data_IF_920832859625
#
_entry.id   IF_920832859625
#
_cell.length_a   1.000
_cell.length_b   1.000
_cell.length_c   1.000
_cell.angle_alpha   90.00
_cell.angle_beta   90.00
_cell.angle_gamma   90.00
#
_symmetry.space_group_name_H-M   'P 1'
#
loop_
_entity.id
_entity.type
_entity.pdbx_description
1 polymer ?
#
# COMPACT_ATOMS: atom_id res chain seq x y z
N UNK A 1 -13.31 5.16 -8.00
CA UNK A 1 -13.01 5.90 -9.42
C UNK A 1 -12.24 5.00 -10.88
N UNK A 2 -12.59 5.32 -11.97
CA UNK A 2 -11.83 4.64 -12.82
C UNK A 2 -10.76 5.27 -12.97
N UNK A 3 -9.57 5.06 -12.37
CA UNK A 3 -8.39 5.82 -12.26
C UNK A 3 -7.92 6.25 -13.64
N UNK A 4 -8.22 7.49 -14.19
CA UNK A 4 -7.24 7.76 -15.43
C UNK A 4 -5.94 8.78 -15.11
N UNK A 5 -5.29 7.65 -14.17
CA UNK A 5 -3.98 8.01 -13.54
C UNK A 5 -2.68 7.35 -14.83
N UNK A 6 -1.80 7.76 -15.22
CA UNK A 6 -1.12 7.45 -15.99
C UNK A 6 0.04 6.27 -14.90
N UNK A 7 0.06 5.57 -15.69
CA UNK A 7 0.80 4.08 -15.37
C UNK A 7 2.54 4.50 -15.41
N UNK A 8 2.94 4.70 -14.19
CA UNK A 8 4.57 5.05 -13.74
C UNK A 8 5.17 3.40 -13.34
N UNK A 9 5.07 2.82 -13.88
CA UNK A 9 5.91 0.97 -14.07
C UNK A 9 7.52 1.31 -14.31
N UNK A 10 8.07 0.71 -14.07
CA UNK A 10 9.76 0.70 -14.77
C UNK A 10 9.38 -0.30 -15.98
N UNK A 11 7.87 -0.98 -16.27
CA UNK A 11 7.61 -1.49 -17.98
C UNK A 11 7.27 -0.43 -18.85
N UNK A 12 8.05 0.79 -18.80
CA UNK A 12 8.33 1.50 -20.16
C UNK A 12 7.99 2.79 -21.16
N UNK A 13 7.62 3.45 -20.16
CA UNK A 13 7.07 4.63 -20.67
C UNK A 13 8.36 5.86 -19.66
N UNK A 14 7.84 5.93 -18.55
CA UNK A 14 8.77 6.64 -17.61
C UNK A 14 10.02 5.50 -16.94
N UNK A 15 11.00 5.96 -16.76
CA UNK A 15 12.28 5.21 -16.50
C UNK A 15 12.52 6.14 -14.93
N UNK A 16 12.10 5.53 -14.13
CA UNK A 16 12.31 5.73 -12.60
C UNK A 16 13.39 4.60 -11.89
N UNK A 17 14.66 5.32 -12.21
CA UNK A 17 15.92 4.62 -11.70
C UNK A 17 15.74 4.19 -10.81
N UNK A 18 15.92 3.16 -10.22
CA UNK A 18 16.52 2.02 -9.24
C UNK A 18 17.08 2.81 -7.64
N UNK A 19 18.45 3.09 -8.91
CA UNK A 19 19.93 3.92 -8.48
C UNK A 19 19.45 5.77 -8.97
N UNK A 20 20.08 6.80 -8.25
CA UNK A 20 20.05 7.58 -7.80
C UNK A 20 21.44 8.39 -7.12
N UNK A 21 22.04 9.37 -7.82
CA UNK A 21 22.70 9.93 -7.19
C UNK A 21 22.04 10.61 -5.81
N UNK A 22 23.54 9.88 -4.97
CA UNK A 22 23.46 10.19 -3.50
C UNK A 22 22.96 11.68 -3.23
N UNK A 23 23.23 12.34 -3.47
CA UNK A 23 22.87 13.77 -3.30
C UNK A 23 21.38 14.27 -3.66
N UNK A 24 21.12 13.53 -4.30
CA UNK A 24 19.42 13.83 -4.40
C UNK A 24 18.85 13.38 -3.71
N UNK A 25 18.86 12.39 -2.61
CA UNK A 25 18.32 11.64 -1.30
C UNK A 25 18.88 12.70 -0.37
N UNK A 26 19.79 12.99 -0.02
CA UNK A 26 20.52 14.13 0.81
C UNK A 26 19.42 14.88 1.45
N UNK A 27 18.86 14.95 3.17
CA UNK A 27 18.85 16.06 3.21
C UNK A 27 17.20 16.36 3.17
N UNK A 28 16.17 15.05 2.35
CA UNK A 28 15.40 15.21 2.00
C UNK A 28 13.99 14.11 3.19
N UNK A 29 14.67 13.80 3.71
CA UNK A 29 14.12 12.24 5.07
C UNK A 29 14.75 12.95 6.13
N UNK A 30 14.99 14.11 6.81
CA UNK A 30 15.54 14.22 8.12
C UNK A 30 16.30 13.22 8.64
N UNK A 31 15.41 12.87 10.10
CA UNK A 31 16.50 11.70 10.83
C UNK A 31 16.60 10.01 9.89
N UNK A 32 15.79 9.88 8.83
CA UNK A 32 15.53 8.93 8.24
C UNK A 32 16.86 8.93 7.07
N UNK A 33 17.36 9.71 6.78
CA UNK A 33 18.17 9.84 5.77
C UNK A 33 19.34 8.88 6.01
N UNK A 34 19.42 8.14 7.43
CA UNK A 34 20.54 7.30 8.25
C UNK A 34 20.43 6.15 7.36
N UNK A 35 18.97 5.42 7.33
CA UNK A 35 18.52 4.39 6.98
C UNK A 35 18.85 4.06 5.11
N UNK A 36 19.49 4.85 4.10
CA UNK A 36 19.33 4.94 3.03
C UNK A 36 20.89 3.87 2.95
N UNK A 37 20.48 3.01 1.45
CA UNK A 37 21.27 2.25 1.39
C UNK A 37 22.09 2.90 0.35
N UNK A 38 23.51 3.00 0.11
CA UNK A 38 24.45 3.57 -0.80
C UNK A 38 24.97 2.56 -1.17
N UNK A 39 25.20 2.57 -2.60
CA UNK A 39 26.34 1.84 -2.92
C UNK A 39 27.70 1.85 -3.09
N UNK A 40 28.60 0.84 -3.27
CA UNK A 40 30.21 1.13 -2.78
C UNK A 40 30.90 1.96 -4.25
N UNK A 41 32.01 2.42 -4.00
CA UNK A 41 31.98 3.80 -4.58
C UNK A 41 33.20 2.63 -5.57
N UNK A 42 32.80 2.48 -6.98
CA UNK A 42 33.72 2.21 -8.36
C UNK A 42 34.31 3.29 -9.25
N UNK A 43 34.58 4.39 -8.75
CA UNK A 43 35.36 5.40 -9.49
C UNK A 43 34.59 6.29 -9.82
N UNK A 44 33.28 5.99 -10.13
CA UNK A 44 31.63 6.86 -10.87
C UNK A 44 30.82 7.54 -10.13
N UNK A 45 29.82 8.25 -10.63
CA UNK A 45 29.13 8.62 -9.47
C UNK A 45 28.78 7.68 -8.29
N UNK A 46 28.16 8.34 -7.18
CA UNK A 46 27.99 8.13 -5.95
C UNK A 46 26.33 7.83 -5.98
N UNK A 47 26.00 6.44 -6.21
CA UNK A 47 24.47 5.99 -6.00
C UNK A 47 23.82 5.66 -4.41
N UNK A 48 23.03 5.77 -4.60
CA UNK A 48 21.93 5.18 -3.42
C UNK A 48 20.50 4.34 -3.88
N UNK A 49 20.26 3.66 -3.17
CA UNK A 49 18.93 3.08 -3.43
C UNK A 49 17.92 3.91 -3.12
N UNK A 50 16.54 4.15 -3.85
CA UNK A 50 15.45 4.90 -3.57
C UNK A 50 14.66 4.69 -1.89
N UNK A 51 14.99 5.68 -1.41
CA UNK A 51 14.00 5.65 0.28
C UNK A 51 12.61 5.14 0.09
N UNK A 52 11.86 5.92 -1.23
CA UNK A 52 10.44 5.82 -0.92
C UNK A 52 10.10 6.38 -2.80
N UNK A 53 9.23 6.61 -2.88
CA UNK A 53 8.44 6.63 -4.38
C UNK A 53 8.76 8.62 -4.66
N UNK A 54 8.35 9.42 -3.79
CA UNK A 54 8.14 10.89 -3.87
C UNK A 54 8.89 11.57 -4.04
N UNK A 55 10.30 11.48 -3.31
CA UNK A 55 11.42 12.20 -3.92
C UNK A 55 12.02 11.67 -5.36
N UNK A 56 11.78 10.66 -5.82
CA UNK A 56 12.33 10.25 -7.21
C UNK A 56 11.17 10.96 -7.98
N UNK A 57 9.92 11.12 -7.56
CA UNK A 57 8.45 11.87 -8.20
C UNK A 57 9.02 13.54 -8.48
N UNK A 58 9.77 13.82 -7.24
CA UNK A 58 9.67 15.12 -7.05
C UNK A 58 11.12 15.60 -7.92
N UNK A 59 11.72 14.88 -8.06
CA UNK A 59 12.95 15.04 -9.33
C UNK A 59 12.28 15.00 -10.68
N UNK A 60 11.68 13.43 -10.67
CA UNK A 60 11.06 13.52 -12.05
C UNK A 60 10.12 14.63 -12.92
N UNK A 61 9.76 15.27 -11.97
CA UNK A 61 8.82 16.68 -11.96
C UNK A 61 9.51 17.85 -12.65
N UNK A 62 11.17 18.03 -11.72
CA UNK A 62 11.76 19.10 -12.19
C UNK A 62 12.36 19.28 -13.43
N UNK A 63 12.84 18.24 -13.92
CA UNK A 63 13.99 17.58 -14.72
C UNK A 63 13.28 17.50 -16.16
N UNK A 64 11.72 16.81 -15.89
CA UNK A 64 10.89 17.56 -17.44
C UNK A 64 10.35 18.28 -17.16
N UNK A 65 10.07 19.77 -16.12
CA UNK A 65 9.61 21.08 -16.04
C UNK A 65 8.07 20.68 -16.29
N UNK A 66 7.88 19.89 -15.58
CA UNK A 66 6.02 19.41 -15.29
C UNK A 66 5.70 19.80 -14.53
N UNK A 67 4.66 21.10 -14.32
CA UNK A 67 4.10 21.69 -13.34
C UNK A 67 2.76 20.91 -13.05
N UNK A 68 1.81 20.04 -14.19
CA UNK A 68 0.68 19.33 -13.73
C UNK A 68 0.57 17.84 -14.25
N UNK A 69 0.44 16.67 -13.20
CA UNK A 69 0.48 15.37 -13.70
C UNK A 69 -0.56 14.78 -12.97
N UNK A 70 -1.13 14.00 -13.00
CA UNK A 70 -2.30 12.73 -11.96
C UNK A 70 -1.27 11.57 -12.74
N UNK A 71 -0.47 10.68 -11.42
CA UNK A 71 0.09 9.31 -11.13
C UNK A 71 -0.09 8.10 -10.89
N UNK A 72 -0.04 7.16 -10.90
CA UNK A 72 0.33 6.31 -9.36
C UNK A 72 1.69 5.67 -10.39
N UNK A 73 2.32 5.42 -9.01
CA UNK A 73 3.35 4.22 -9.08
C UNK A 73 3.55 3.43 -8.04
N UNK A 74 3.72 1.66 -8.73
CA UNK A 74 3.99 0.91 -7.92
C UNK A 74 5.38 0.29 -7.76
N UNK A 75 6.37 -0.10 -7.26
CA UNK A 75 7.57 -0.35 -7.31
C UNK A 75 7.94 -0.52 -5.72
N UNK A 76 9.62 -1.73 -5.59
CA UNK A 76 9.71 -1.53 -4.51
C UNK A 76 11.08 -0.41 -4.24
N UNK A 77 11.25 -0.07 -2.69
CA UNK A 77 12.20 0.51 -1.90
C UNK A 77 12.28 0.00 -1.21
N UNK A 78 13.94 0.63 -0.69
CA UNK A 78 14.64 0.11 0.55
C UNK A 78 15.23 0.88 1.55
N UNK A 79 14.96 0.38 2.66
CA UNK A 79 15.32 1.35 3.58
C UNK A 79 15.71 0.04 5.10
N UNK A 80 17.30 0.26 5.14
CA UNK A 80 17.76 0.10 6.45
C UNK A 80 17.30 0.09 7.84
N UNK A 81 15.99 -0.04 7.74
CA UNK A 81 15.51 -0.40 9.09
C UNK A 81 15.54 -1.70 9.89
N UNK A 82 15.49 -1.34 11.07
CA UNK A 82 15.64 -2.80 11.83
C UNK A 82 14.08 -3.81 11.57
N UNK A 83 14.67 -5.06 10.94
CA UNK A 83 13.31 -5.56 10.63
C UNK A 83 12.54 -6.36 11.53
N UNK A 84 11.29 -6.61 11.09
CA UNK A 84 10.28 -7.36 12.07
C UNK A 84 9.56 -8.42 11.13
N UNK A 85 9.77 -9.01 11.21
CA UNK A 85 9.15 -9.82 10.17
C UNK A 85 7.56 -10.40 10.44
N UNK A 86 7.73 -10.40 11.52
CA UNK A 86 6.38 -10.54 12.15
C UNK A 86 5.09 -9.58 12.22
N UNK A 87 5.79 -8.37 11.67
CA UNK A 87 4.81 -7.29 11.28
C UNK A 87 4.81 -6.36 9.99
N UNK A 88 5.66 -7.25 9.12
CA UNK A 88 5.80 -6.94 7.64
C UNK A 88 6.33 -5.60 7.92
N UNK A 89 7.11 -5.80 8.13
CA UNK A 89 8.84 -4.30 7.95
C UNK A 89 10.32 -5.70 7.63
N UNK A 90 10.07 -4.82 5.89
CA UNK A 90 11.14 -5.54 5.54
C UNK A 90 12.43 -4.11 4.96
N UNK A 91 13.39 -4.78 4.78
CA UNK A 91 14.37 -3.93 3.98
C UNK A 91 14.38 -3.67 2.51
N UNK A 92 13.68 -4.42 1.64
CA UNK A 92 12.89 -4.37 0.46
C UNK A 92 11.71 -4.70 0.62
N UNK A 93 10.75 -4.21 -0.12
CA UNK A 93 9.11 -3.74 0.10
C UNK A 93 8.78 -2.91 -1.28
N UNK A 94 7.53 -3.53 -1.69
CA UNK A 94 6.48 -2.73 -2.22
C UNK A 94 5.46 -1.22 -1.71
N UNK A 95 5.97 -0.30 -2.12
CA UNK A 95 5.15 1.27 -1.98
C UNK A 95 4.26 1.30 -3.32
N UNK A 96 2.58 1.67 -2.92
CA UNK A 96 2.31 1.72 -4.07
C UNK A 96 1.54 3.19 -3.99
N UNK A 97 2.53 4.30 -4.84
CA UNK A 97 2.61 5.83 -4.69
C UNK A 97 0.89 6.42 -5.23
N UNK A 98 0.02 7.20 -5.52
CA UNK A 98 -0.89 7.85 -6.04
C UNK A 98 -0.93 9.27 -5.90
N UNK A 99 -0.03 9.76 -6.78
CA UNK A 99 0.38 11.64 -6.85
C UNK A 99 -0.64 12.66 -7.43
N UNK A 100 -0.53 13.84 -6.99
CA UNK A 100 -1.53 15.02 -7.70
C UNK A 100 -0.90 15.93 -7.42
N UNK A 101 -0.12 16.28 -8.75
CA UNK A 101 0.96 17.47 -9.14
C UNK A 101 0.25 18.91 -9.53
N UNK A 102 0.20 19.93 -9.20
CA UNK A 102 -0.32 20.76 -10.13
C UNK A 102 -1.05 21.81 -9.11
N UNK A 103 -1.11 23.00 -9.49
CA UNK A 103 -1.77 24.26 -9.07
C UNK A 103 -3.02 24.40 -8.99
N UNK A 104 -3.95 23.72 -8.47
CA UNK A 104 -5.35 23.71 -8.40
C UNK A 104 -6.25 24.41 -7.16
N UNK A 105 -7.72 24.22 -7.01
CA UNK A 105 -8.25 24.85 -6.35
C UNK A 105 -8.11 24.04 -5.11
N UNK A 106 -8.34 25.15 -3.12
CA UNK A 106 -8.03 23.71 -2.19
C UNK A 106 -8.76 22.88 -2.11
N UNK A 107 -8.37 22.12 -1.74
CA UNK A 107 -8.30 20.40 -1.01
C UNK A 107 -9.35 19.78 -1.88
N UNK A 108 -9.47 19.99 -3.23
CA UNK A 108 -9.97 19.26 -4.12
C UNK A 108 -9.12 17.73 -4.44
N UNK A 109 -7.89 17.99 -4.59
CA UNK A 109 -6.90 16.80 -4.82
C UNK A 109 -6.60 16.04 -3.71
N UNK A 110 -6.71 16.72 -2.44
CA UNK A 110 -6.37 16.52 -1.54
C UNK A 110 -7.65 15.56 -0.65
N UNK A 111 -8.56 15.65 -0.69
CA UNK A 111 -9.97 15.26 -0.44
C UNK A 111 -9.64 13.60 -1.80
N UNK A 112 -9.62 14.10 -2.93
CA UNK A 112 -9.60 12.92 -3.99
C UNK A 112 -8.37 12.08 -3.26
N UNK A 113 -7.27 12.34 -2.85
CA UNK A 113 -6.61 11.35 -2.53
C UNK A 113 -7.23 10.28 -1.52
N UNK A 114 -7.83 10.82 -0.06
CA UNK A 114 -8.56 10.23 0.76
C UNK A 114 -9.90 9.46 0.09
N UNK A 115 -10.64 9.78 -0.71
CA UNK A 115 -11.82 8.43 -1.60
C UNK A 115 -10.48 7.52 -2.15
N UNK A 116 -10.10 7.74 -2.21
CA UNK A 116 -8.78 6.52 -3.43
C UNK A 116 -8.82 5.71 -2.22
N UNK A 117 -8.29 6.35 -1.32
CA UNK A 117 -7.44 5.38 0.14
C UNK A 117 -8.58 4.28 0.50
N UNK A 118 -10.34 5.46 1.18
CA UNK A 118 -11.64 4.53 1.79
C UNK A 118 -11.95 3.33 0.43
N UNK A 119 -11.59 3.60 -0.91
CA UNK A 119 -11.76 3.00 -1.74
C UNK A 119 -11.28 1.74 -2.04
N UNK A 120 -9.89 1.98 -1.80
CA UNK A 120 -8.95 0.83 -2.04
C UNK A 120 -9.09 -0.15 -0.56
N UNK A 121 -9.16 0.58 0.26
CA UNK A 121 -9.25 -0.49 2.11
C UNK A 121 -10.44 -0.79 1.70
N UNK A 122 -12.09 -0.47 1.20
CA UNK A 122 -13.27 -1.42 1.01
C UNK A 122 -13.62 -2.34 0.46
N UNK A 123 -12.58 -2.02 -1.28
CA UNK A 123 -12.61 -3.26 -1.99
C UNK A 123 -11.79 -4.56 -1.39
N UNK A 124 -11.08 -3.93 -0.77
CA UNK A 124 -9.82 -5.31 -0.23
C UNK A 124 -10.56 -6.16 0.91
N UNK A 125 -11.35 -5.83 1.19
CA UNK A 125 -12.06 -6.40 2.80
C UNK A 125 -11.23 -6.85 3.87
N UNK A 126 -10.15 -5.99 4.09
CA UNK A 126 -9.74 -6.04 4.92
C UNK A 126 -10.25 -6.30 6.58
N UNK A 127 -11.56 -6.03 6.92
CA UNK A 127 -12.12 -5.46 7.57
C UNK A 127 -12.32 -4.01 8.09
N UNK A 128 -12.33 -3.41 9.78
CA UNK A 128 -12.85 -2.63 9.40
C UNK A 128 -11.65 -1.18 9.67
N UNK A 129 -12.08 -0.21 9.61
CA UNK A 129 -10.50 0.67 9.37
C UNK A 129 -11.00 2.07 9.47
N UNK A 130 -10.14 2.78 9.82
CA UNK A 130 -10.34 4.25 10.18
C UNK A 130 -8.61 5.57 9.39
N UNK A 131 -9.09 6.25 8.57
CA UNK A 131 -7.93 7.42 8.27
C UNK A 131 -8.16 8.73 9.14
N UNK A 132 -7.17 8.92 10.10
CA UNK A 132 -7.10 9.53 10.59
C UNK A 132 -6.16 10.55 9.55
N UNK A 133 -6.77 12.15 10.03
CA UNK A 133 -6.01 13.66 9.09
C UNK A 133 -6.18 14.45 10.33
N UNK A 134 -4.83 15.18 9.88
CA UNK A 134 -4.52 16.52 10.42
C UNK A 134 -3.75 17.04 9.41
N UNK A 135 -2.91 18.45 10.14
CA UNK A 135 -2.03 19.61 9.20
C UNK A 135 -1.34 19.72 9.68
N UNK A 136 0.38 19.96 8.88
CA UNK A 136 1.42 20.80 9.29
C UNK A 136 1.27 21.79 10.07
N UNK A 137 0.36 22.83 9.56
CA UNK A 137 0.15 24.33 10.02
C UNK A 137 -0.26 24.37 11.24
N UNK A 138 -1.11 23.36 11.52
CA UNK A 138 -2.50 23.25 12.78
C UNK A 138 -1.37 22.53 13.74
N UNK A 139 -0.05 21.71 13.83
CA UNK A 139 0.65 21.14 14.72
C UNK A 139 1.64 21.79 14.66
N UNK A 140 2.16 23.06 14.07
CA UNK A 140 2.93 24.42 14.19
C UNK A 140 2.12 25.55 14.23
N UNK A 141 1.23 25.80 14.74
CA UNK A 141 0.27 26.51 15.32
C UNK A 141 0.13 26.39 16.48
N UNK A 142 -0.23 25.45 16.85
CA UNK A 142 -0.56 24.64 18.19
C UNK A 142 0.78 24.64 18.92
N UNK A 143 1.75 24.15 18.47
CA UNK A 143 2.65 24.03 19.58
C UNK A 143 3.38 25.71 20.42
N UNK A 144 3.49 26.67 19.15
CA UNK A 144 3.65 27.51 19.02
C UNK A 144 2.33 28.05 20.38
N UNK A 145 1.19 28.28 20.43
CA UNK A 145 0.24 28.81 21.33
C UNK A 145 0.79 27.96 22.88
N UNK A 146 0.89 26.60 22.43
CA UNK A 146 1.40 26.13 23.83
C UNK A 146 2.68 26.73 24.33
N UNK A 147 4.16 27.59 23.67
CA UNK A 147 5.46 27.77 24.39
C UNK A 147 6.10 26.71 23.89
N UNK A 148 5.91 26.17 22.87
CA UNK A 148 6.93 25.40 22.53
C UNK A 148 8.48 26.44 21.38
N UNK A 149 9.68 25.85 22.34
CA UNK A 149 10.63 26.85 21.58
C UNK A 149 10.54 25.85 20.03
N UNK A 150 10.90 27.34 19.49
CA UNK A 150 11.44 26.59 17.63
C UNK A 150 11.98 25.59 17.48
N UNK A 151 13.51 25.83 18.89
CA UNK A 151 14.22 25.01 17.85
C UNK A 151 13.64 23.55 18.42
N UNK A 152 12.47 23.51 19.60
CA UNK A 152 12.17 21.53 19.59
C UNK A 152 11.20 21.47 18.56
N UNK A 153 10.92 22.33 17.98
CA UNK A 153 9.38 21.89 17.24
C UNK A 153 9.17 20.48 16.79
N UNK A 154 10.57 20.41 16.23
CA UNK A 154 10.84 19.02 15.49
C UNK A 154 11.22 17.58 16.78
N UNK A 155 11.66 17.68 17.41
CA UNK A 155 11.39 16.88 18.81
C UNK A 155 10.41 16.52 19.18
N UNK A 156 10.02 17.31 19.81
CA UNK A 156 8.67 17.18 20.13
C UNK A 156 7.12 16.86 18.82
N UNK A 157 7.47 16.92 17.76
CA UNK A 157 6.35 16.43 17.00
C UNK A 157 7.00 14.77 17.21
N UNK A 158 8.16 14.55 16.99
CA UNK A 158 8.49 13.17 17.29
C UNK A 158 8.20 12.39 18.45
N UNK A 159 8.03 12.95 19.50
CA UNK A 159 7.78 12.44 20.87
C UNK A 159 5.76 13.05 20.97
N UNK A 160 5.11 13.82 19.98
CA UNK A 160 3.87 13.23 19.80
C UNK A 160 3.70 12.19 18.96
N UNK A 161 4.43 11.82 18.02
CA UNK A 161 4.01 10.72 17.13
C UNK A 161 3.69 9.54 18.02
N UNK A 162 4.91 9.20 19.21
CA UNK A 162 4.76 7.94 19.62
C UNK A 162 3.39 7.63 20.76
N UNK A 163 2.50 8.95 20.91
CA UNK A 163 0.65 9.05 21.37
C UNK A 163 -0.28 7.43 20.77
N UNK A 164 0.56 6.77 19.66
CA UNK A 164 -0.02 6.01 18.85
C UNK A 164 0.23 4.55 19.70
N UNK A 165 1.37 4.53 20.02
CA UNK A 165 1.59 3.45 20.97
C UNK A 165 1.97 3.75 22.37
N UNK A 166 2.01 4.63 22.76
CA UNK A 166 2.29 5.27 24.54
C UNK A 166 1.31 5.49 24.54
N UNK A 167 1.07 5.66 25.86
CA UNK A 167 -0.01 6.38 27.10
C UNK A 167 0.61 7.97 27.27
N UNK A 168 -0.33 9.31 27.37
CA UNK A 168 0.19 10.63 27.20
C UNK A 168 1.38 10.57 28.59
N UNK A 169 0.91 9.82 29.50
CA UNK A 169 1.62 10.02 30.91
C UNK A 169 3.36 9.81 30.62
N UNK A 170 3.78 8.95 29.34
CA UNK A 170 5.08 8.57 29.23
C UNK A 170 4.97 9.63 28.12
N UNK A 171 4.29 10.05 27.55
CA UNK A 171 4.84 11.18 26.02
C UNK A 171 5.07 12.31 27.16
N UNK A 172 4.43 12.71 27.73
CA UNK A 172 4.61 14.04 28.70
C UNK A 172 6.02 13.59 29.10
N UNK A 173 6.28 12.20 30.20
CA UNK A 173 7.44 12.56 30.65
C UNK A 173 8.91 12.40 29.65
N UNK A 174 8.53 12.01 28.46
CA UNK A 174 9.71 12.20 27.55
C UNK A 174 9.75 13.48 27.30
N UNK A 175 8.76 14.26 27.35
CA UNK A 175 8.98 15.94 26.92
C UNK A 175 9.98 16.64 27.94
N UNK A 176 9.59 16.59 29.58
CA UNK A 176 9.30 17.08 30.52
C UNK A 176 11.32 16.39 30.64
N UNK A 177 11.70 15.09 30.89
CA UNK A 177 12.51 14.81 31.09
C UNK A 177 13.54 14.69 30.27
N UNK A 178 13.49 13.87 29.16
CA UNK A 178 14.44 14.49 28.04
C UNK A 178 14.46 15.54 26.75
N UNK A 179 13.74 15.71 26.44
CA UNK A 179 13.45 17.21 25.78
C UNK A 179 13.87 18.47 26.75
N UNK A 180 13.23 18.61 27.59
CA UNK A 180 13.63 19.57 28.86
C UNK A 180 12.48 20.76 28.49
N UNK A 181 11.15 20.31 28.13
CA UNK A 181 10.40 21.39 28.17
C UNK A 181 9.65 21.43 29.12
N UNK A 182 8.87 22.41 29.71
CA UNK A 182 8.40 22.55 31.14
C UNK A 182 7.08 21.94 31.08
N UNK A 183 6.48 21.72 32.80
CA UNK A 183 5.37 20.78 32.76
C UNK A 183 4.40 21.33 32.59
N UNK A 184 4.13 22.81 32.62
CA UNK A 184 2.68 23.46 31.92
C UNK A 184 3.12 23.50 30.32
N UNK A 185 4.00 23.51 30.28
CA UNK A 185 3.94 23.53 28.12
C UNK A 185 3.28 21.91 27.70
N UNK A 186 4.18 20.71 28.54
CA UNK A 186 3.64 19.53 28.30
C UNK A 186 2.12 19.83 28.51
N UNK A 187 1.50 20.42 29.41
CA UNK A 187 0.05 20.02 29.73
C UNK A 187 -0.91 20.59 28.83
N UNK A 188 -0.33 21.93 28.62
CA UNK A 188 -1.63 22.14 27.37
C UNK A 188 -0.95 22.05 26.11
N UNK A 189 -0.21 21.17 25.64
CA UNK A 189 0.17 20.25 24.67
C UNK A 189 -0.86 18.73 25.01
N UNK A 190 -1.07 18.62 25.85
CA UNK A 190 -2.09 17.80 26.07
C UNK A 190 -3.78 17.68 26.00
N UNK A 191 -3.97 18.55 26.23
CA UNK A 191 -5.60 19.25 26.14
C UNK A 191 -5.75 19.45 24.74
N UNK A 192 -4.79 19.59 23.83
CA UNK A 192 -5.30 19.52 22.16
C UNK A 192 -4.53 18.22 21.82
N UNK A 193 -3.64 17.25 22.02
CA UNK A 193 -3.56 16.03 21.04
C UNK A 193 -4.36 15.27 21.39
N UNK A 194 -4.84 15.17 22.59
CA UNK A 194 -5.76 14.46 23.22
C UNK A 194 -7.15 14.38 22.38
N UNK A 195 -7.65 15.60 21.39
CA UNK A 195 -8.74 15.81 20.79
C UNK A 195 -8.71 15.09 19.29
N UNK A 196 -9.62 14.48 19.41
CA UNK A 196 -10.36 13.79 17.83
C UNK A 196 -12.10 14.10 17.97
N UNK A 197 -12.24 13.80 16.13
CA UNK A 197 -13.65 14.53 15.50
C UNK A 197 -13.93 14.34 14.11
N UNK A 198 -14.74 15.36 13.45
CA UNK A 198 -14.76 15.57 12.48
C UNK A 198 -14.67 16.74 12.40
N UNK A 199 -15.50 17.06 11.46
CA UNK A 199 -16.06 18.48 10.98
C UNK A 199 -16.11 19.60 12.49
N UNK A 200 -16.87 18.59 12.87
CA UNK A 200 -17.58 20.12 14.45
C UNK A 200 -15.99 19.86 15.21
N UNK A 201 -15.15 19.20 15.20
CA UNK A 201 -13.91 19.93 15.86
C UNK A 201 -13.10 20.88 15.05
N UNK A 202 -13.06 20.38 13.53
CA UNK A 202 -12.40 22.01 13.35
C UNK A 202 -12.80 23.06 13.39
N UNK A 203 -14.49 23.19 13.10
CA UNK A 203 -15.25 24.16 13.78
C UNK A 203 -15.02 25.03 15.09
N UNK A 204 -15.07 24.09 16.32
CA UNK A 204 -14.63 24.20 17.12
C UNK A 204 -13.56 24.75 17.84
N UNK A 205 -12.29 24.66 17.01
CA UNK A 205 -10.92 24.78 16.82
C UNK A 205 -10.45 26.04 15.92
N UNK A 206 -11.48 26.81 15.12
CA UNK A 206 -11.71 27.73 14.43
C UNK A 206 -11.89 28.76 15.64
N UNK A 207 -12.69 28.76 16.38
CA UNK A 207 -13.38 29.16 17.65
C UNK A 207 -12.57 29.50 19.02
N UNK A 208 -11.21 28.72 19.10
CA UNK A 208 -10.04 29.02 19.94
C UNK A 208 -9.57 29.82 19.81
N UNK A 209 -9.80 30.67 20.99
CA UNK A 209 -9.29 31.91 21.37
C UNK A 209 -7.83 32.06 20.89
N UNK A 210 -6.78 31.07 21.39
CA UNK A 210 -5.27 31.03 21.12
C UNK A 210 -5.19 30.47 19.84
N UNK A 211 -5.76 29.75 19.13
CA UNK A 211 -5.35 29.16 17.68
C UNK A 211 -5.76 29.89 16.60
N UNK A 212 -7.02 30.60 16.98
CA UNK A 212 -7.75 31.85 15.75
C UNK A 212 -6.77 32.65 15.69
N UNK A 213 -5.68 32.60 16.12
CA UNK A 213 -5.04 34.28 16.45
C UNK A 213 -3.48 33.80 15.93
N UNK A 214 -3.54 32.57 15.60
CA UNK A 214 -2.39 31.66 14.70
C UNK A 214 -2.01 31.68 13.72
N UNK A 215 -1.87 32.66 12.25
CA UNK A 215 -2.47 32.55 11.20
C UNK A 215 -2.19 31.36 10.28
N UNK A 216 -0.99 30.52 10.88
CA UNK A 216 -0.69 29.26 10.13
C UNK A 216 -2.09 27.80 10.92
N UNK A 217 -2.28 28.17 11.87
CA UNK A 217 -3.68 27.25 12.52
C UNK A 217 -4.72 27.45 11.92
N UNK A 218 -5.28 28.94 11.54
CA UNK A 218 -5.85 29.53 11.19
C UNK A 218 -6.41 28.93 10.14
N UNK A 219 -5.06 28.78 8.65
CA UNK A 219 -5.34 28.48 7.62
C UNK A 219 -5.34 26.87 7.46
N UNK A 220 -4.29 25.87 8.30
CA UNK A 220 -4.83 24.43 8.27
C UNK A 220 -6.39 24.32 8.59
N UNK A 221 -6.55 24.79 9.78
CA UNK A 221 -8.15 24.70 10.17
C UNK A 221 -9.35 25.18 8.95
N UNK A 222 -8.73 25.72 8.60
CA UNK A 222 -10.07 26.65 7.31
C UNK A 222 -10.05 25.63 6.26
N UNK A 223 -8.76 25.10 5.85
CA UNK A 223 -8.73 24.25 5.00
C UNK A 223 -9.17 22.24 5.50
N UNK A 224 -9.11 22.24 6.69
CA UNK A 224 -9.53 20.77 7.56
C UNK A 224 -11.36 21.10 7.28
N UNK A 225 -11.64 21.78 7.52
CA UNK A 225 -13.24 22.31 7.36
C UNK A 225 -13.45 22.34 6.26
N UNK A 226 -12.62 23.02 5.11
CA UNK A 226 -13.41 22.73 3.68
C UNK A 226 -13.51 20.96 3.36
N UNK A 227 -11.90 20.15 3.66
CA UNK A 227 -11.65 18.95 3.48
C UNK A 227 -13.22 18.09 4.07
N UNK A 228 -13.27 18.63 4.85
CA UNK A 228 -14.57 17.81 5.52
C UNK A 228 -15.79 18.04 4.94
N UNK A 229 -16.03 19.05 4.26
CA UNK A 229 -16.98 19.10 3.46
C UNK A 229 -17.06 18.60 2.26
N UNK A 230 -16.13 18.29 1.69
CA UNK A 230 -16.05 17.54 0.45
C UNK A 230 -15.76 16.19 0.56
N UNK A 231 -15.42 15.65 2.12
CA UNK A 231 -15.57 14.14 2.29
C UNK A 231 -16.69 13.60 2.50
N UNK A 232 -17.98 14.95 2.82
CA UNK A 232 -19.33 14.68 3.46
C UNK A 232 -19.77 14.64 1.68
N UNK A 233 -19.46 15.12 0.70
CA UNK A 233 -20.13 15.05 -0.65
C UNK A 233 -19.37 13.39 -1.19
N UNK A 234 -18.55 12.88 -0.96
CA UNK A 234 -17.94 11.96 -1.36
C UNK A 234 -18.29 10.77 -0.19
N UNK A 235 -18.82 10.76 0.62
CA UNK A 235 -19.51 9.98 1.38
C UNK A 235 -18.77 9.41 2.72
N UNK A 236 -17.52 9.78 2.79
CA UNK A 236 -16.43 8.50 3.59
C UNK A 236 -15.87 9.78 4.84
N UNK A 237 -17.15 10.32 5.46
CA UNK A 237 -16.45 10.74 6.79
C UNK A 237 -17.04 10.21 8.01
N UNK A 238 -17.44 9.03 7.90
CA UNK A 238 -17.38 8.06 8.60
C UNK A 238 -16.45 6.60 8.69
N UNK A 239 -15.80 7.00 8.12
CA UNK A 239 -13.84 6.75 8.11
C UNK A 239 -12.95 7.38 8.29
N UNK A 240 -13.50 8.82 8.21
CA UNK A 240 -12.26 9.77 8.75
C UNK A 240 -12.36 10.53 9.67
N UNK A 241 -11.38 10.35 10.41
CA UNK A 241 -10.99 11.27 11.47
C UNK A 241 -10.21 12.41 12.14
N UNK A 242 -10.59 13.59 12.42
CA UNK A 242 -9.40 14.57 12.05
C UNK A 242 -8.66 14.24 13.86
N UNK A 243 -7.74 14.02 13.86
CA UNK A 243 -6.51 13.74 15.44
C UNK A 243 -5.53 14.48 15.28
N UNK A 244 -5.46 14.97 16.46
CA UNK A 244 -4.61 16.16 16.46
C UNK A 244 -3.33 15.49 17.05
N UNK A 245 -3.27 14.37 17.44
CA UNK A 245 -2.32 13.46 18.05
C UNK A 245 -0.76 12.81 16.66
N UNK A 246 -2.12 13.25 15.56
CA UNK A 246 -1.32 12.57 13.87
C UNK A 246 0.15 13.75 13.82
N UNK A 247 1.00 13.21 14.26
CA UNK A 247 2.12 14.20 14.01
C UNK A 247 3.33 13.32 12.79
N UNK A 248 3.08 11.91 12.03
CA UNK A 248 2.93 11.28 11.09
C UNK A 248 4.14 12.38 10.19
N UNK A 249 5.02 12.21 9.42
CA UNK A 249 5.45 12.20 8.26
C UNK A 249 7.05 12.37 7.98
N UNK A 250 7.29 12.86 6.96
CA UNK A 250 8.69 12.66 6.06
C UNK A 250 8.69 14.46 6.55
N UNK A 251 9.80 14.79 6.96
CA UNK A 251 10.17 16.38 6.82
C UNK A 251 9.42 17.17 5.62
N UNK A 252 8.73 16.48 4.77
CA UNK A 252 8.71 17.61 3.23
C UNK A 252 7.02 17.95 3.10
N UNK A 253 6.46 17.54 4.35
CA UNK A 253 4.89 18.06 4.29
C UNK A 253 4.74 19.06 4.67
N UNK A 254 4.00 20.17 4.08
CA UNK A 254 3.27 21.44 4.14
C UNK A 254 2.08 21.17 4.59
N UNK A 255 1.09 20.89 4.34
CA UNK A 255 -0.50 20.64 4.91
C UNK A 255 -1.21 19.55 5.73
N UNK A 256 -2.04 18.55 4.94
CA UNK A 256 -2.21 18.14 5.27
C UNK A 256 -1.54 16.57 5.07
N UNK A 257 -1.77 15.99 6.24
CA UNK A 257 -1.02 14.93 6.57
C UNK A 257 -2.63 13.27 6.90
N UNK A 258 -1.99 12.33 6.51
CA UNK A 258 -2.89 11.33 6.55
C UNK A 258 -2.13 9.97 6.93
N UNK A 259 -3.27 9.37 7.46
CA UNK A 259 -2.61 7.85 8.01
C UNK A 259 -3.99 6.80 8.01
N UNK A 260 -4.31 5.57 7.24
CA UNK A 260 -4.84 4.54 7.36
C UNK A 260 -4.73 3.67 8.66
N UNK A 261 -5.24 3.41 9.40
CA UNK A 261 -5.01 2.21 10.58
C UNK A 261 -6.58 1.64 10.34
N UNK A 262 -6.01 -0.34 10.37
CA UNK A 262 -7.08 -1.29 10.40
C UNK A 262 -7.65 -1.32 12.29
N UNK A 263 -8.94 -1.55 12.06
CA UNK A 263 -9.91 -1.43 13.87
C UNK A 263 -9.63 -2.48 14.06
N UNK A 264 -8.97 -3.68 13.69
CA UNK A 264 -9.12 -4.91 13.84
C UNK A 264 -7.27 -5.63 14.80
N UNK A 265 -7.63 -6.22 16.04
CA UNK A 265 -6.50 -7.04 16.64
C UNK A 265 -6.57 -7.77 15.71
N UNK A 266 -5.40 -8.24 14.96
CA UNK A 266 -5.36 -9.80 14.08
C UNK A 266 -5.25 -10.64 15.32
N UNK A 267 -6.00 -11.92 15.72
CA UNK A 267 -5.64 -12.86 16.75
C UNK A 267 -3.87 -13.36 16.63
N UNK A 268 -3.41 -13.19 17.70
CA UNK A 268 -1.99 -13.49 17.97
C UNK A 268 -1.98 -15.17 17.30
N UNK A 269 -1.74 -15.74 15.99
CA UNK A 269 -1.26 -16.64 16.57
C UNK A 269 -0.13 -16.98 16.04
N UNK A 270 0.99 -17.58 16.40
CA UNK A 270 2.07 -18.08 17.00
C UNK A 270 3.29 -17.29 16.69
N UNK A 271 3.05 -16.71 18.25
CA UNK A 271 4.10 -16.69 19.21
C UNK A 271 5.42 -18.05 18.90
N UNK A 272 6.28 -17.33 18.44
CA UNK A 272 7.33 -18.55 18.50
C UNK A 272 8.17 -18.15 19.88
N UNK A 273 8.75 -19.14 20.45
CA UNK A 273 8.68 -19.24 21.66
C UNK A 273 10.48 -18.51 21.85
N UNK A 274 10.57 -17.26 21.43
CA UNK A 274 11.65 -16.84 21.58
C UNK A 274 11.87 -15.23 21.99
N UNK A 275 10.51 -14.72 22.72
CA UNK A 275 10.45 -13.48 23.10
C UNK A 275 9.51 -13.47 23.97
N UNK A 276 10.29 -13.62 25.23
CA UNK A 276 9.74 -13.60 26.65
C UNK A 276 10.77 -12.73 26.85
N UNK A 277 9.87 -11.59 27.06
CA UNK A 277 10.31 -10.22 27.54
C UNK A 277 9.09 -9.31 27.88
N UNK A 278 8.61 -9.11 29.43
CA UNK A 278 7.16 -9.04 29.90
C UNK A 278 7.08 -7.51 29.47
N UNK A 279 6.13 -7.59 28.60
CA UNK A 279 4.37 -6.26 28.77
C UNK A 279 3.53 -6.30 28.34
N UNK A 280 2.31 -7.02 28.90
CA UNK A 280 0.78 -6.99 29.34
C UNK A 280 0.25 -7.54 27.96
N UNK A 281 -0.76 -8.62 27.96
CA UNK A 281 -1.98 -8.72 27.15
C UNK A 281 -2.77 -7.66 26.69
N UNK A 282 -1.97 -5.72 25.90
CA UNK A 282 -2.48 -5.35 25.24
C UNK A 282 -2.50 -5.55 24.01
N UNK A 283 -4.12 -6.22 22.92
CA UNK A 283 -4.13 -6.25 21.51
C UNK A 283 -3.22 -5.83 20.71
N UNK A 284 -2.30 -6.25 19.95
CA UNK A 284 -1.09 -5.86 18.97
C UNK A 284 -1.94 -4.95 18.12
N UNK A 285 -1.72 -3.43 18.29
CA UNK A 285 -2.18 -2.28 17.70
C UNK A 285 -1.81 -2.78 15.64
N UNK A 286 -2.69 -2.74 15.55
CA UNK A 286 -2.93 -2.89 14.24
C UNK A 286 -2.53 -1.51 13.57
N UNK A 287 -1.01 -1.93 12.91
CA UNK A 287 -0.59 -0.98 12.42
C UNK A 287 -1.07 -0.12 11.07
N UNK A 288 -0.43 1.25 10.68
CA UNK A 288 -0.72 2.07 9.43
C UNK A 288 -0.78 0.88 8.26
N UNK A 289 -1.99 1.24 7.36
CA UNK A 289 -1.86 0.23 6.32
C UNK A 289 -1.69 1.80 5.13
N UNK A 290 -2.08 2.53 5.10
CA UNK A 290 -1.88 3.67 4.25
C UNK A 290 -1.46 4.97 4.96
N UNK A 291 -0.42 5.82 4.39
CA UNK A 291 -0.13 7.29 4.83
C UNK A 291 0.34 8.30 3.57
N UNK A 292 0.23 9.21 4.13
CA UNK A 292 0.30 10.75 3.18
C UNK A 292 0.29 12.35 3.11
N UNK A 293 0.02 12.69 2.11
CA UNK A 293 -0.05 14.51 2.39
C UNK A 293 -0.09 15.01 1.28
N UNK A 294 0.22 16.37 1.59
CA UNK A 294 0.80 17.97 0.93
C UNK A 294 1.92 17.66 0.90
N UNK A 295 3.09 18.58 0.12
CA UNK A 295 4.01 18.32 0.24
C UNK A 295 4.61 19.40 -0.91
N UNK A 296 4.25 20.57 -0.84
CA UNK A 296 4.61 21.61 -2.10
C UNK A 296 6.08 22.06 -2.35
N UNK A 297 6.68 21.91 -1.30
CA UNK A 297 8.11 22.54 -1.05
C UNK A 297 8.99 21.58 -1.86
N UNK A 298 8.52 20.05 -2.26
CA UNK A 298 9.38 19.04 -2.58
C UNK A 298 10.03 19.02 -3.95
N UNK A 299 9.37 19.63 -5.17
CA UNK A 299 9.77 19.66 -6.19
C UNK A 299 10.38 21.10 -6.36
N UNK A 300 10.48 22.24 -5.55
CA UNK A 300 11.10 23.31 -5.80
C UNK A 300 12.99 23.01 -5.14
N UNK A 301 13.18 22.14 -4.93
CA UNK A 301 14.41 21.55 -4.00
C UNK A 301 14.90 21.09 -5.52
N UNK A 302 14.43 20.60 -6.24
CA UNK A 302 15.45 20.02 -7.68
C UNK A 302 15.25 20.71 -8.73
N UNK A 303 13.89 21.73 -8.36
CA UNK A 303 14.15 22.80 -9.66
C UNK A 303 15.19 23.54 -9.48
N UNK A 304 16.07 24.68 -10.72
CA UNK A 304 17.19 25.24 -10.43
C UNK A 304 16.93 26.91 -10.20
N UNK A 305 15.10 26.97 -10.34
CA UNK A 305 15.30 28.09 -10.45
C UNK A 305 14.30 27.68 -8.59
N UNK A 306 13.96 27.13 -8.31
CA UNK A 306 12.69 27.14 -6.98
C UNK A 306 11.61 27.11 -7.48
N UNK A 307 11.31 27.14 -8.48
CA UNK A 307 10.05 26.69 -9.17
C UNK A 307 9.07 25.72 -7.75
N UNK A 308 7.85 26.42 -7.07
CA UNK A 308 7.37 25.53 -6.79
C UNK A 308 6.39 24.71 -7.66
N UNK A 309 6.00 23.52 -7.45
CA UNK A 309 4.74 22.36 -7.82
C UNK A 309 3.94 21.91 -6.60
N UNK A 310 2.40 22.63 -6.33
CA UNK A 310 2.14 22.07 -5.38
C UNK A 310 1.88 20.38 -5.27
N UNK A 311 1.88 19.64 -4.43
CA UNK A 311 1.86 17.97 -4.38
C UNK A 311 1.01 17.47 -2.93
N UNK A 312 0.01 16.81 -3.50
CA UNK A 312 -0.68 16.38 -2.75
C UNK A 312 -0.72 14.54 -3.22
N UNK A 313 -0.56 13.38 -2.12
CA UNK A 313 -0.59 11.85 -2.42
C UNK A 313 -0.28 11.10 -1.21
N UNK A 314 -0.48 9.85 -1.51
CA UNK A 314 -1.06 8.79 -0.84
C UNK A 314 0.06 7.59 -0.83
N UNK A 315 0.87 6.86 -0.15
CA UNK A 315 1.26 5.45 -0.18
C UNK A 315 0.31 4.46 0.64
N UNK A 316 0.06 3.32 -0.63
CA UNK A 316 -0.63 2.40 0.30
C UNK A 316 0.45 1.07 0.88
N UNK A 317 0.30 0.72 2.13
CA UNK A 317 1.32 -0.62 2.60
C UNK A 317 0.80 -1.74 2.41
N UNK A 318 1.20 -2.32 1.01
CA UNK A 318 0.92 -3.18 0.35
C UNK A 318 1.55 -4.55 1.28
N UNK A 319 2.57 -4.73 2.04
CA UNK A 319 3.18 -5.73 2.65
C UNK A 319 2.34 -5.97 3.51
N UNK A 320 1.74 -5.30 4.38
CA UNK A 320 0.82 -5.23 5.59
C UNK A 320 -0.40 -6.13 5.35
N UNK A 321 -1.01 -5.67 3.86
CA UNK A 321 -2.04 -6.12 2.88
C UNK A 321 -2.06 -7.44 2.87
N UNK A 322 -0.57 -7.81 1.66
CA UNK A 322 -0.70 -8.98 1.84
C UNK A 322 -0.89 -10.14 2.81
N UNK A 323 0.13 -9.88 3.92
CA UNK A 323 -0.03 -10.57 5.16
C UNK A 323 -1.09 -10.87 5.73
N UNK A 324 -2.01 -9.72 5.72
CA UNK A 324 -3.41 -9.85 5.84
C UNK A 324 -4.28 -11.02 5.28
N UNK A 325 -4.33 -10.80 3.75
CA UNK A 325 -4.80 -11.24 2.59
C UNK A 325 -4.30 -12.77 2.60
N UNK A 326 -3.12 -13.10 3.13
CA UNK A 326 -2.65 -14.27 3.26
C UNK A 326 -2.94 -15.24 4.20
N UNK A 327 -3.49 -14.50 5.28
CA UNK A 327 -3.87 -15.27 6.80
C UNK A 327 -5.09 -15.40 6.68
N UNK A 328 -6.13 -14.35 5.93
CA UNK A 328 -7.38 -14.73 5.57
C UNK A 328 -7.65 -16.02 4.31
N UNK A 329 -6.53 -16.20 3.44
CA UNK A 329 -6.30 -17.20 2.41
C UNK A 329 -6.10 -18.63 3.12
N UNK A 330 -5.65 -18.56 4.14
CA UNK A 330 -4.97 -19.68 5.09
C UNK A 330 -6.13 -20.15 6.21
N UNK A 331 -6.59 -19.37 6.53
CA UNK A 331 -7.84 -19.53 7.10
C UNK A 331 -9.19 -20.17 6.59
N UNK A 332 -9.17 -19.14 5.44
CA UNK A 332 -10.31 -20.02 4.03
C UNK A 332 -10.28 -21.46 4.09
N UNK A 333 -10.86 -22.27 3.51
CA UNK A 333 -10.77 -23.66 3.30
C UNK A 333 -10.23 -23.92 1.74
N UNK A 334 -10.37 -22.62 0.93
CA UNK A 334 -10.12 -22.24 -0.88
C UNK A 334 -8.39 -22.09 -0.59
N UNK A 335 -8.23 -23.26 -1.68
CA UNK A 335 -6.52 -23.49 -1.97
C UNK A 335 -6.34 -22.32 -3.03
N UNK A 336 -5.05 -21.36 -2.75
CA UNK A 336 -4.82 -20.35 -3.84
C UNK A 336 -4.21 -21.11 -4.90
N UNK A 337 -4.93 -20.73 -5.85
CA UNK A 337 -4.26 -21.59 -7.23
C UNK A 337 -2.69 -20.75 -7.24
N UNK A 338 -1.97 -21.13 -8.00
CA UNK A 338 -0.33 -20.56 -8.29
C UNK A 338 -0.28 -20.30 -9.81
N UNK A 339 -1.25 -21.02 -10.40
CA UNK A 339 -1.46 -21.05 -12.03
C UNK A 339 -2.56 -21.08 -12.70
N UNK A 340 -2.93 -20.28 -13.31
CA UNK A 340 -4.31 -20.30 -14.49
C UNK A 340 -4.62 -21.53 -15.20
N UNK A 341 -4.38 -22.43 -15.28
CA UNK A 341 -4.51 -23.68 -16.01
C UNK A 341 -5.57 -23.98 -15.97
N UNK A 342 -6.59 -23.94 -17.42
CA UNK A 342 -7.88 -24.28 -17.63
C UNK A 342 -8.01 -25.76 -17.77
N UNK A 343 -7.29 -26.35 -18.31
CA UNK A 343 -7.24 -28.15 -18.90
C UNK A 343 -6.12 -28.60 -18.84
N UNK A 344 -5.81 -29.67 -18.21
CA UNK A 344 -4.89 -30.74 -18.37
C UNK A 344 -5.06 -31.79 -19.84
N UNK A 345 -4.59 -32.32 -20.69
CA UNK A 345 -4.56 -32.81 -21.84
C UNK A 345 -4.04 -34.43 -21.11
N UNK A 346 -4.75 -34.64 -20.86
CA UNK A 346 -4.44 -36.47 -20.51
C UNK A 346 -4.30 -38.05 -21.17
N UNK A 347 -3.90 -38.84 -21.21
CA UNK A 347 -4.31 -40.70 -21.48
C UNK A 347 -3.84 -41.13 -20.65
N UNK A 348 -4.62 -42.32 -20.06
CA UNK A 348 -4.45 -43.24 -19.79
C UNK A 348 -3.71 -44.41 -20.17
N UNK A 349 -3.98 -44.38 -21.72
CA UNK A 349 -3.39 -45.64 -22.39
C UNK A 349 -1.81 -45.15 -23.30
N UNK A 350 -1.15 -45.56 -23.42
CA UNK A 350 0.21 -45.68 -23.50
C UNK A 350 0.56 -45.45 -25.50
N UNK A 351 1.83 -44.70 -25.65
CA UNK A 351 1.90 -43.79 -26.87
C UNK A 351 0.95 -43.11 -27.75
N UNK A 352 0.75 -42.14 -26.70
CA UNK A 352 -0.61 -40.88 -27.18
C UNK A 352 0.35 -39.83 -26.98
N UNK A 353 1.63 -40.00 -26.85
CA UNK A 353 1.92 -38.44 -26.54
C UNK A 353 2.13 -37.49 -27.70
N UNK A 354 2.25 -37.59 -28.90
CA UNK A 354 1.97 -37.20 -30.03
C UNK A 354 0.45 -36.37 -29.91
N UNK A 355 -0.64 -36.93 -29.93
CA UNK A 355 -1.78 -36.95 -29.90
C UNK A 355 -1.91 -36.14 -28.89
N UNK A 356 -1.63 -36.52 -27.48
CA UNK A 356 -1.53 -35.37 -26.72
C UNK A 356 -1.11 -33.87 -27.15
N UNK A 357 0.42 -34.22 -27.56
CA UNK A 357 0.97 -32.72 -27.97
C UNK A 357 -0.04 -31.65 -29.15
N UNK A 358 -0.40 -32.57 -29.64
CA UNK A 358 -1.08 -31.84 -31.01
C UNK A 358 -2.52 -31.23 -30.27
N UNK A 359 -3.11 -31.85 -29.49
CA UNK A 359 -4.19 -31.60 -28.94
C UNK A 359 -3.96 -30.25 -27.89
N UNK A 360 -2.65 -30.29 -26.94
CA UNK A 360 -2.94 -29.42 -26.37
C UNK A 360 -2.13 -28.08 -26.76
N UNK A 361 -1.37 -27.92 -28.49
CA UNK A 361 -1.33 -26.98 -29.38
C UNK A 361 -2.20 -26.42 -29.83
N UNK A 362 -3.32 -26.90 -30.23
CA UNK A 362 -4.33 -26.42 -30.77
C UNK A 362 -5.16 -25.85 -29.50
N UNK A 363 -5.20 -26.47 -28.35
CA UNK A 363 -5.58 -25.70 -27.29
C UNK A 363 -5.08 -24.54 -27.05
N UNK A 364 -4.11 -24.43 -26.89
CA UNK A 364 -2.68 -23.11 -26.66
C UNK A 364 -3.32 -22.05 -28.00
N UNK A 365 -3.53 -22.54 -28.99
CA UNK A 365 -3.80 -21.60 -30.33
C UNK A 365 -4.76 -20.93 -30.88
N UNK A 366 -5.66 -21.63 -29.72
CA UNK A 366 -7.37 -21.18 -29.55
C UNK A 366 -7.33 -20.37 -28.02
N UNK A 367 -6.26 -20.07 -27.10
CA UNK A 367 -6.15 -19.26 -26.41
C UNK A 367 -6.75 -19.71 -25.42
N UNK A 368 -6.56 -21.04 -25.07
CA UNK A 368 -6.79 -22.08 -23.93
C UNK A 368 -5.42 -22.01 -23.15
N UNK A 369 -5.46 -22.04 -22.02
CA UNK A 369 -4.30 -22.14 -20.97
C UNK A 369 -4.30 -23.78 -20.35
N UNK A 370 -4.16 -24.34 -21.20
CA UNK A 370 -3.86 -25.79 -21.40
C UNK A 370 -2.14 -26.85 -20.71
N UNK A 371 -2.23 -27.74 -20.09
CA UNK A 371 -0.99 -28.45 -19.89
C UNK A 371 -0.79 -29.50 -20.36
N UNK A 372 0.40 -30.09 -20.13
CA UNK A 372 0.19 -32.09 -20.43
C UNK A 372 1.64 -32.08 -19.90
N UNK A 373 1.24 -32.95 -18.94
CA UNK A 373 2.67 -33.80 -18.51
C UNK A 373 3.52 -34.35 -19.31
N UNK A 374 5.00 -34.19 -19.40
CA UNK A 374 6.08 -34.20 -19.57
C UNK A 374 6.59 -35.68 -19.59
N UNK A 375 5.79 -36.66 -20.07
CA UNK A 375 5.80 -38.55 -19.89
C UNK A 375 5.44 -39.12 -21.06
N UNK A 376 6.00 -40.09 -21.61
CA UNK A 376 5.56 -40.31 -23.05
C UNK A 376 4.31 -41.29 -22.34
N UNK A 377 4.37 -41.97 -21.47
CA UNK A 377 3.19 -42.95 -20.80
C UNK A 377 3.16 -42.16 -19.37
N UNK A 378 2.17 -41.35 -19.13
CA UNK A 378 1.77 -41.36 -17.62
C UNK A 378 0.73 -42.19 -17.40
N UNK A 379 0.52 -42.42 -16.07
CA UNK A 379 -0.66 -42.94 -15.81
C UNK A 379 -1.45 -42.22 -15.50
N UNK A 380 -3.20 -42.58 -15.93
CA UNK A 380 -4.46 -41.51 -15.58
C UNK A 380 -4.30 -40.90 -14.19
N UNK A 381 -4.10 -41.86 -13.44
CA UNK A 381 -3.72 -41.56 -12.13
C UNK A 381 -3.43 -40.57 -11.26
N UNK A 382 -1.64 -40.35 -11.47
CA UNK A 382 -0.67 -39.51 -11.50
C UNK A 382 -1.08 -37.98 -12.19
N UNK A 383 -2.03 -38.28 -13.72
CA UNK A 383 -2.55 -36.84 -13.88
C UNK A 383 -3.32 -36.22 -13.15
N UNK A 384 -4.04 -36.82 -12.64
CA UNK A 384 -5.79 -36.14 -11.92
C UNK A 384 -5.08 -35.80 -10.70
N UNK A 385 -4.35 -36.85 -9.85
CA UNK A 385 -3.38 -36.19 -8.42
C UNK A 385 -2.97 -34.65 -9.12
N UNK A 386 -2.37 -34.71 -9.98
CA UNK A 386 -1.63 -33.37 -10.47
C UNK A 386 -2.36 -32.51 -11.03
N UNK A 387 -3.76 -32.60 -11.19
CA UNK A 387 -4.76 -31.54 -11.01
C UNK A 387 -5.31 -30.92 -9.90
N UNK A 388 -5.59 -32.44 -9.16
CA UNK A 388 -6.12 -31.94 -8.18
C UNK A 388 -5.23 -31.40 -7.09
N UNK A 389 -4.15 -31.92 -7.29
CA UNK A 389 -2.57 -30.63 -5.88
C UNK A 389 -1.79 -29.24 -6.78
N UNK A 390 -2.38 -29.05 -8.37
CA UNK A 390 -2.62 -27.52 -8.86
C UNK A 390 -4.04 -27.07 -8.88
N UNK A 391 -4.84 -27.31 -8.26
CA UNK A 391 -6.24 -26.73 -9.02
C UNK A 391 -6.65 -26.58 -10.14
N UNK A 392 -6.35 -27.25 -11.12
CA UNK A 392 -6.54 -27.57 -12.28
C UNK A 392 -8.11 -27.73 -12.75
N UNK A 393 -9.17 -27.45 -12.78
CA UNK A 393 -10.65 -27.77 -13.05
C UNK A 393 -11.06 -28.99 -13.91
N UNK A 394 -10.46 -29.11 -14.77
CA UNK A 394 -10.57 -30.03 -16.21
C UNK A 394 -9.17 -30.79 -16.88
N UNK A 395 -10.12 -31.95 -16.99
CA UNK A 395 -9.00 -33.46 -17.95
C UNK A 395 -9.41 -33.15 -18.90
N UNK A 396 -8.57 -33.56 -19.94
CA UNK A 396 -9.31 -33.53 -21.24
C UNK A 396 -8.29 -34.97 -22.05
N UNK A 397 -9.01 -36.09 -21.78
CA UNK A 397 -8.87 -37.44 -21.73
C UNK A 397 -8.80 -37.58 -22.52
N UNK A 398 -7.62 -38.36 -23.66
CA UNK A 398 -7.37 -39.11 -24.80
C UNK A 398 -7.35 -40.63 -24.85
N UNK A 399 -7.79 -41.37 -25.56
CA UNK A 399 -8.06 -43.04 -25.90
C UNK A 399 -7.85 -42.99 -27.49
N UNK A 400 -7.40 -44.08 -27.82
CA UNK A 400 -7.57 -44.81 -28.99
C UNK A 400 -8.89 -44.97 -29.86
N UNK A 401 -10.09 -45.12 -28.91
CA UNK A 401 -11.44 -45.08 -29.50
C UNK A 401 -12.22 -43.58 -29.64
N UNK A 402 -11.67 -42.49 -28.53
CA UNK A 402 -12.24 -41.66 -28.92
C UNK A 402 -11.63 -40.55 -29.87
N UNK A 403 -10.05 -41.16 -30.40
CA UNK A 403 -9.79 -40.47 -31.46
C UNK A 403 -10.24 -41.08 -32.64
N UNK A 404 -10.71 -42.52 -32.99
CA UNK A 404 -11.68 -42.89 -33.80
C UNK A 404 -12.90 -42.17 -33.91
N UNK A 405 -13.67 -41.96 -32.65
CA UNK A 405 -14.89 -41.15 -32.44
C UNK A 405 -14.95 -39.77 -33.02
N UNK A 406 -13.61 -39.16 -33.18
CA UNK A 406 -13.43 -37.81 -32.94
C UNK A 406 -13.81 -36.99 -32.11
N UNK A 407 -13.68 -37.61 -30.70
CA UNK A 407 -14.27 -36.83 -29.59
C UNK A 407 -13.33 -37.03 -28.71
N UNK A 408 -13.39 -36.36 -27.47
CA UNK A 408 -12.28 -35.85 -26.29
C UNK A 408 -13.08 -36.10 -25.03
N UNK A 409 -12.60 -37.17 -24.39
CA UNK A 409 -13.54 -37.20 -23.03
C UNK A 409 -13.26 -36.11 -21.41
N UNK A 410 -14.03 -35.03 -21.40
CA UNK A 410 -13.64 -34.34 -20.57
C UNK A 410 -14.10 -34.22 -19.20
N UNK A 411 -13.28 -34.52 -18.62
CA UNK A 411 -13.49 -34.69 -16.50
C UNK A 411 -13.66 -33.67 -15.85
N UNK A 412 -14.12 -33.03 -15.28
CA UNK A 412 -14.14 -32.24 -14.02
C UNK A 412 -13.74 -32.96 -13.35
N UNK A 413 -12.61 -32.07 -12.29
CA UNK A 413 -11.34 -32.71 -11.68
C UNK A 413 -12.39 -33.33 -10.13
N UNK A 414 -13.10 -31.73 -10.07
CA UNK A 414 -13.60 -32.06 -8.46
C UNK A 414 -14.97 -32.58 -8.58
N UNK A 415 -15.89 -32.82 -9.20
CA UNK A 415 -17.06 -33.46 -9.30
C UNK A 415 -17.04 -35.19 -10.06
N UNK A 416 -16.02 -35.21 -10.64
CA UNK A 416 -15.68 -36.49 -11.19
C UNK A 416 -16.77 -36.80 -12.36
N UNK A 417 -17.19 -35.96 -12.72
CA UNK A 417 -18.10 -36.36 -13.91
C UNK A 417 -17.19 -36.00 -15.24
N UNK A 418 -17.83 -37.36 -16.42
CA UNK A 418 -16.97 -37.53 -17.49
C UNK A 418 -18.30 -36.85 -18.51
N UNK A 419 -18.01 -36.26 -19.65
CA UNK A 419 -18.77 -36.00 -20.40
C UNK A 419 -17.89 -36.07 -22.10
N UNK A 420 -18.23 -36.77 -22.98
CA UNK A 420 -17.78 -37.32 -24.11
C UNK A 420 -17.97 -35.95 -25.70
N UNK A 421 -17.20 -35.08 -25.28
CA UNK A 421 -17.11 -33.91 -26.16
C UNK A 421 -16.70 -34.00 -27.79
N UNK A 422 -17.41 -33.61 -29.00
CA UNK A 422 -16.96 -33.38 -29.78
C UNK A 422 -15.28 -32.85 -30.10
N UNK A 423 -14.58 -32.99 -31.01
CA UNK A 423 -13.15 -32.24 -30.98
C UNK A 423 -13.09 -30.71 -31.31
N UNK A 424 -14.42 -31.06 -32.35
CA UNK A 424 -14.65 -29.58 -32.95
C UNK A 424 -15.46 -28.40 -31.61
N UNK A 425 -15.82 -29.08 -30.48
CA UNK A 425 -16.57 -28.25 -29.67
C UNK A 425 -15.70 -27.62 -28.66
N UNK A 426 -14.39 -28.68 -28.38
CA UNK A 426 -13.68 -28.78 -27.17
C UNK A 426 -13.48 -27.21 -26.38
N UNK A 427 -13.08 -26.42 -27.40
CA UNK A 427 -12.74 -25.33 -27.19
C UNK A 427 -13.69 -24.36 -26.54
N UNK A 428 -14.93 -24.21 -27.18
CA UNK A 428 -15.97 -23.56 -26.21
C UNK A 428 -16.89 -24.19 -25.48
N UNK A 429 -16.40 -25.23 -25.27
CA UNK A 429 -16.64 -26.32 -23.61
C UNK A 429 -16.07 -26.07 -22.88
N UNK A 430 -14.61 -25.89 -23.10
CA UNK A 430 -13.97 -25.30 -21.75
C UNK A 430 -14.06 -23.87 -21.50
N UNK A 431 -14.32 -23.08 -22.68
CA UNK A 431 -14.73 -21.34 -22.26
C UNK A 431 -15.63 -21.69 -21.48
N UNK A 432 -16.87 -22.33 -21.67
CA UNK A 432 -18.09 -22.00 -21.04
C UNK A 432 -18.32 -22.63 -19.58
N UNK A 433 -16.92 -23.34 -19.11
CA UNK A 433 -16.95 -24.24 -17.93
C UNK A 433 -15.86 -23.43 -16.92
N UNK A 434 -15.00 -22.50 -17.33
CA UNK A 434 -13.78 -21.85 -16.83
C UNK A 434 -13.86 -20.09 -16.85
N UNK A 435 -14.79 -19.28 -18.14
CA UNK A 435 -15.07 -18.22 -18.09
C UNK A 435 -16.78 -18.67 -16.86
#
# INVERSE_FOLDING_TARGET
LQLKAQLGGDEGKHVFVLKTAKETLTGKYGEDSKLIYDLKDQGGELLSLRYDLTVPFARYLALNKITNIKRYHIAKVYRRDNPAMTRGRYREFYQCDFDIAGQYDAMIPDAECLKIVYEILNELDLGDFRIKVNDRRILDGMFAVCGVPDEKFRTICSTVDKLDKMAWEDVKKEMVNEKGLSEDVADRIGEYVSMQGGQDLAERLLQDPKLSQNKQAFAGLTDMKLLFSYLELFQVTDKVVFDLSLARGLDYYTGVIYEAILSQTIPASVSTPAEQNGADEAGVSVGSVAGGGRYDGLVGMFDPKGRKVPCVGVSIGIERIFSIMEQKAETSSEKVRTTETQVLVASAQKNLLEERLKLTSQLWNAGIKAEVLYKKNPKLLSQLQHCEETGIPLVAILGEQELKDGVVKLRNVASREEVDVPRADLVDEIKKRTL
#
